data_IF_965184488765
#
_entry.id   IF_965184488765
#
_cell.length_a   1.000
_cell.length_b   1.000
_cell.length_c   1.000
_cell.angle_alpha   90.00
_cell.angle_beta   90.00
_cell.angle_gamma   90.00
#
_symmetry.space_group_name_H-M   'P 1'
#
loop_
_entity.id
_entity.type
_entity.pdbx_description
1 polymer ?
#
# COMPACT_ATOMS: atom_id res chain seq x y z
N UNK A 1 19.87 -4.68 17.70
CA UNK A 1 19.99 -3.83 16.59
C UNK A 1 19.60 -4.69 15.75
N UNK A 2 19.98 -5.63 14.83
CA UNK A 2 19.43 -6.11 13.69
C UNK A 2 18.16 -6.30 13.16
N UNK A 3 17.00 -6.59 14.30
CA UNK A 3 15.86 -6.87 14.73
C UNK A 3 14.85 -5.40 14.04
N UNK A 4 15.67 -4.69 14.23
CA UNK A 4 14.97 -3.09 13.96
C UNK A 4 15.57 -3.06 12.11
N UNK A 5 16.43 -3.65 11.89
CA UNK A 5 17.08 -3.43 10.20
C UNK A 5 15.84 -4.30 9.19
N UNK A 6 16.00 -5.51 9.85
CA UNK A 6 15.01 -6.25 9.29
C UNK A 6 13.54 -6.30 9.28
N UNK A 7 12.83 -5.77 9.81
CA UNK A 7 11.47 -4.87 9.99
C UNK A 7 11.59 -4.04 9.05
N UNK A 8 12.60 -3.22 9.42
CA UNK A 8 12.32 -1.64 8.11
C UNK A 8 12.70 -2.08 7.01
N UNK A 9 13.30 -3.51 6.59
CA UNK A 9 13.89 -4.02 5.23
C UNK A 9 12.29 -4.55 5.06
N UNK A 10 11.89 -5.27 5.60
CA UNK A 10 10.87 -6.34 5.49
C UNK A 10 9.60 -5.12 4.88
N UNK A 11 9.35 -4.29 6.11
CA UNK A 11 8.28 -2.96 6.02
C UNK A 11 8.48 -2.54 4.59
N UNK A 12 9.77 -1.90 3.91
CA UNK A 12 9.93 -1.17 2.65
C UNK A 12 9.96 -2.18 1.73
N UNK A 13 9.92 -3.27 1.61
CA UNK A 13 9.66 -4.25 0.76
C UNK A 13 8.42 -4.72 0.12
N UNK A 14 7.38 -4.84 1.26
CA UNK A 14 5.72 -4.68 1.19
C UNK A 14 5.53 -3.54 0.71
N UNK A 15 5.77 -1.95 1.13
CA UNK A 15 5.53 -0.71 0.46
C UNK A 15 5.55 -1.11 -0.88
N UNK A 16 7.16 -0.99 -1.13
CA UNK A 16 7.59 -1.32 -2.70
C UNK A 16 6.49 -2.57 -3.40
N UNK A 17 5.84 -3.50 -3.08
CA UNK A 17 4.91 -4.30 -3.35
C UNK A 17 3.35 -3.84 -3.79
N UNK A 18 3.29 -3.21 -2.53
CA UNK A 18 1.85 -2.50 -2.20
C UNK A 18 1.51 -1.44 -3.22
N UNK A 19 2.64 -0.69 -3.59
CA UNK A 19 2.74 0.72 -4.47
C UNK A 19 2.77 -0.11 -5.94
N UNK A 20 3.22 -1.08 -6.29
CA UNK A 20 3.06 -1.71 -7.63
C UNK A 20 1.94 -1.86 -8.19
N UNK A 21 0.99 -2.87 -6.77
CA UNK A 21 -0.31 -3.18 -7.02
C UNK A 21 -0.75 -2.52 -6.89
N UNK A 22 -0.83 -1.29 -5.99
CA UNK A 22 -1.94 -0.15 -6.35
C UNK A 22 -1.66 1.14 -7.68
N UNK A 23 -0.31 1.28 -8.05
CA UNK A 23 -0.19 1.33 -9.98
C UNK A 23 -1.19 0.54 -10.82
N UNK A 24 -0.87 -0.80 -10.25
CA UNK A 24 -1.48 -1.61 -11.50
C UNK A 24 -2.81 -1.58 -11.52
N UNK A 25 -3.45 -1.79 -10.47
CA UNK A 25 -4.87 -1.74 -10.21
C UNK A 25 -5.81 -0.24 -10.72
N UNK A 26 -5.10 0.63 -10.71
CA UNK A 26 -5.26 2.21 -11.10
C UNK A 26 -4.92 2.57 -12.81
N UNK A 27 -3.93 1.36 -13.72
CA UNK A 27 -3.76 1.22 -15.06
C UNK A 27 -4.91 1.03 -15.69
N UNK A 28 -5.00 -0.79 -14.62
CA UNK A 28 -5.95 -1.39 -15.39
C UNK A 28 -7.60 -0.58 -15.26
N UNK A 29 -7.92 0.21 -14.03
CA UNK A 29 -9.49 0.87 -14.50
C UNK A 29 -9.28 2.20 -15.49
N UNK A 30 -7.99 2.75 -15.39
CA UNK A 30 -8.00 3.29 -16.45
C UNK A 30 -8.45 2.25 -18.07
N UNK A 31 -7.84 1.64 -18.34
CA UNK A 31 -7.62 0.88 -19.08
C UNK A 31 -9.54 0.45 -19.57
N UNK A 32 -10.00 -0.28 -18.93
CA UNK A 32 -11.17 -0.57 -18.55
C UNK A 32 -12.52 0.56 -18.65
N UNK A 33 -11.55 1.62 -18.33
CA UNK A 33 -13.03 2.98 -18.19
C UNK A 33 -12.35 3.75 -20.04
N UNK A 34 -11.35 3.53 -20.47
CA UNK A 34 -11.06 3.78 -21.91
C UNK A 34 -12.16 2.50 -22.52
N UNK A 35 -12.27 1.73 -22.81
CA UNK A 35 -12.81 0.64 -23.20
C UNK A 35 -14.43 1.16 -23.54
N UNK A 36 -14.78 1.41 -21.83
CA UNK A 36 -16.19 1.50 -21.90
C UNK A 36 -16.52 2.93 -22.82
N UNK A 37 -15.64 4.16 -23.19
CA UNK A 37 -16.05 4.99 -23.43
C UNK A 37 -17.19 5.47 -25.04
N UNK A 38 -17.11 4.05 -25.68
CA UNK A 38 -17.67 4.04 -26.55
C UNK A 38 -18.94 3.23 -26.36
N UNK A 39 -19.22 2.81 -24.95
CA UNK A 39 -20.94 2.25 -24.70
C UNK A 39 -21.81 3.15 -24.45
N UNK A 40 -22.88 2.63 -25.07
CA UNK A 40 -24.39 3.47 -24.77
C UNK A 40 -24.81 3.06 -23.27
N UNK A 41 -24.44 2.18 -22.64
CA UNK A 41 -24.58 1.44 -21.57
C UNK A 41 -23.45 1.13 -20.64
N UNK A 42 -23.06 2.59 -20.31
CA UNK A 42 -21.73 3.03 -19.35
C UNK A 42 -22.00 2.58 -18.04
N UNK A 43 -21.77 1.22 -17.81
CA UNK A 43 -21.54 0.99 -16.14
C UNK A 43 -20.75 1.30 -15.39
N UNK A 44 -20.82 1.95 -13.88
CA UNK A 44 -20.15 2.52 -13.07
C UNK A 44 -18.43 1.85 -13.18
N UNK A 45 -17.44 3.02 -12.68
CA UNK A 45 -16.02 2.42 -12.52
C UNK A 45 -16.43 1.49 -11.03
N UNK A 46 -15.59 -0.14 -11.06
CA UNK A 46 -15.00 -0.71 -9.76
C UNK A 46 -13.72 -0.32 -9.56
N UNK A 47 -13.95 0.14 -8.45
CA UNK A 47 -13.31 1.19 -7.86
C UNK A 47 -12.53 0.58 -6.41
N UNK A 48 -13.31 -0.85 -6.22
CA UNK A 48 -13.14 -1.86 -5.01
C UNK A 48 -11.57 -2.30 -4.76
N UNK A 49 -10.90 -2.54 -6.12
CA UNK A 49 -9.74 -2.83 -6.61
C UNK A 49 -8.64 -1.62 -5.99
N UNK A 50 -8.94 -0.89 -6.78
CA UNK A 50 -8.14 0.21 -6.12
C UNK A 50 -7.97 1.13 -4.66
N UNK A 51 -9.58 0.63 -4.15
CA UNK A 51 -9.65 1.25 -2.82
C UNK A 51 -8.59 0.12 -2.03
N UNK A 52 -8.89 -1.00 -1.97
CA UNK A 52 -8.24 -1.76 -1.51
C UNK A 52 -6.87 -2.40 -1.18
N UNK A 53 -6.46 -1.77 -2.42
CA UNK A 53 -4.47 -2.14 -2.67
C UNK A 53 -4.34 -0.55 -2.30
N UNK A 54 -4.88 0.61 -2.36
CA UNK A 54 -4.56 1.94 -1.74
C UNK A 54 -4.55 2.35 0.14
N UNK A 55 -5.57 1.60 0.64
CA UNK A 55 -5.44 1.15 2.03
C UNK A 55 -4.26 0.70 2.49
N UNK A 56 -4.03 -0.47 1.81
CA UNK A 56 -2.80 -1.55 2.06
C UNK A 56 -1.66 -0.64 2.01
N UNK A 57 -1.23 0.26 0.83
CA UNK A 57 -0.50 1.19 1.25
C UNK A 57 -0.23 1.81 2.13
N UNK A 58 -1.42 2.63 2.09
CA UNK A 58 -1.72 3.75 3.35
C UNK A 58 -1.08 3.00 5.05
N UNK A 59 -2.09 1.79 5.19
CA UNK A 59 -1.75 1.11 6.10
C UNK A 59 -0.07 0.38 6.85
N UNK A 60 1.03 0.28 5.09
CA UNK A 60 2.20 -0.07 5.68
C UNK A 60 3.05 1.22 5.36
N UNK A 61 2.25 2.30 5.18
CA UNK A 61 3.06 3.38 5.42
C UNK A 61 3.54 4.21 6.71
N UNK A 62 1.88 3.74 7.41
CA UNK A 62 1.44 4.10 9.23
C UNK A 62 2.80 3.58 9.63
N UNK A 63 2.64 2.33 9.46
CA UNK A 63 3.48 1.17 10.30
C UNK A 63 5.19 1.59 9.94
N UNK A 64 5.71 1.61 8.81
CA UNK A 64 7.23 2.01 8.99
C UNK A 64 6.96 3.59 9.40
N UNK A 65 6.39 4.52 9.84
CA UNK A 65 6.50 5.76 10.49
C UNK A 65 6.12 5.63 12.04
N UNK A 66 5.50 4.37 12.49
CA UNK A 66 5.44 4.26 13.59
C UNK A 66 7.02 3.41 13.85
N UNK A 67 7.39 2.30 13.72
CA UNK A 67 8.56 2.13 13.41
C UNK A 67 9.33 2.86 13.64
N UNK A 68 9.47 3.88 12.81
CA UNK A 68 10.86 4.79 12.47
C UNK A 68 10.92 5.83 14.39
N UNK A 69 9.62 6.07 14.20
CA UNK A 69 9.57 6.51 15.92
C UNK A 69 9.93 5.88 16.69
N UNK A 70 9.83 4.29 16.98
CA UNK A 70 9.87 3.76 18.06
C UNK A 70 11.95 3.17 18.04
N UNK A 71 11.86 3.37 17.01
CA UNK A 71 13.69 2.97 16.88
C UNK A 71 14.33 4.62 17.30
N UNK A 72 14.00 5.85 17.00
CA UNK A 72 14.22 7.06 17.02
C UNK A 72 14.17 7.17 18.66
N UNK A 73 13.11 7.05 19.21
CA UNK A 73 12.75 7.12 20.53
C UNK A 73 13.01 5.96 21.50
N UNK A 74 14.58 5.29 20.93
CA UNK A 74 15.41 3.99 21.90
C UNK A 74 14.05 3.03 22.52
N UNK A 75 12.40 3.11 21.89
CA UNK A 75 11.87 2.01 23.10
C UNK A 75 12.10 0.84 22.40
N UNK A 76 12.03 -0.21 23.25
CA UNK A 76 12.58 -1.88 23.05
C UNK A 76 10.85 -2.67 22.27
N UNK A 77 11.52 -2.57 21.18
CA UNK A 77 10.56 -3.61 20.17
C UNK A 77 9.98 -4.82 21.25
N UNK A 78 10.44 -5.10 21.71
CA UNK A 78 9.65 -6.53 22.65
C UNK A 78 8.30 -6.30 22.92
N UNK A 79 7.71 -4.70 23.28
CA UNK A 79 6.64 -4.30 23.83
C UNK A 79 5.41 -4.73 23.09
N UNK A 80 5.91 -4.95 21.84
CA UNK A 80 4.94 -5.26 20.49
C UNK A 80 4.61 -6.02 20.81
N UNK A 81 3.43 -6.85 21.36
CA UNK A 81 3.13 -7.78 21.42
C UNK A 81 1.12 -7.40 21.01
#
# INVERSE_FOLDING_TARGET
>A
MSTSEELTSALDAALVTARAEYRNAVLQLATNEATKDSSSEREPADVDHIHHARTRVIALDAAREELSRIVNEGAPLDQIR
#
